data_IF_536517169127
#
_entry.id   IF_536517169127
#
_cell.length_a   1.000
_cell.length_b   1.000
_cell.length_c   1.000
_cell.angle_alpha   90.00
_cell.angle_beta   90.00
_cell.angle_gamma   90.00
#
_symmetry.space_group_name_H-M   'P 1'
#
loop_
_entity.id
_entity.type
_entity.pdbx_description
1 polymer ?
#
# COMPACT_ATOMS: atom_id res chain seq x y z
N UNK A 1 24.42 17.49 1.03
CA UNK A 1 24.50 17.61 2.70
C UNK A 1 25.28 16.33 2.95
N UNK A 2 24.98 15.56 1.54
CA UNK A 2 25.71 13.97 2.01
C UNK A 2 27.40 13.88 1.69
N UNK A 3 27.69 14.93 0.55
CA UNK A 3 28.91 15.18 0.27
C UNK A 3 30.13 15.61 1.41
N UNK A 4 29.41 16.34 1.85
CA UNK A 4 30.09 16.80 3.51
C UNK A 4 30.36 16.37 4.64
N UNK A 5 29.84 15.06 4.62
CA UNK A 5 29.69 14.01 5.32
C UNK A 5 30.87 13.13 4.76
N UNK A 6 30.81 12.86 3.59
CA UNK A 6 31.85 12.19 2.75
C UNK A 6 33.48 12.36 2.85
N UNK A 7 33.45 13.79 2.55
CA UNK A 7 34.66 14.67 3.02
C UNK A 7 35.46 14.42 4.18
N UNK A 8 34.68 14.67 4.99
CA UNK A 8 34.92 14.62 6.61
C UNK A 8 35.44 13.24 7.10
N UNK A 9 34.61 11.83 6.56
CA UNK A 9 34.87 10.73 6.88
C UNK A 9 36.63 10.68 5.95
N UNK A 10 36.37 11.29 4.98
CA UNK A 10 37.62 10.82 3.90
C UNK A 10 39.20 11.47 4.77
N UNK A 11 38.59 12.60 5.41
CA UNK A 11 39.83 13.48 6.71
C UNK A 11 39.82 12.67 7.55
N UNK A 12 38.95 12.16 8.23
CA UNK A 12 39.39 11.58 9.19
C UNK A 12 40.18 10.31 9.40
N UNK A 13 40.17 9.12 7.81
CA UNK A 13 40.41 8.25 7.37
C UNK A 13 42.26 8.82 7.38
N UNK A 14 42.03 9.75 6.73
CA UNK A 14 43.82 10.05 6.21
C UNK A 14 44.55 10.82 7.47
N UNK A 15 43.44 11.27 8.87
CA UNK A 15 44.11 12.00 9.75
C UNK A 15 44.64 10.50 10.85
N UNK A 16 43.83 9.43 10.78
CA UNK A 16 44.02 8.52 11.01
C UNK A 16 45.33 7.41 10.72
N UNK A 17 45.84 7.22 9.84
CA UNK A 17 46.61 6.66 8.68
C UNK A 17 47.92 7.79 9.30
N UNK A 18 48.00 8.91 9.02
CA UNK A 18 48.85 9.94 9.01
C UNK A 18 49.63 9.95 10.93
N UNK A 19 48.71 9.70 11.55
CA UNK A 19 49.03 9.96 13.16
C UNK A 19 49.39 8.01 13.38
N UNK A 20 49.25 7.17 12.78
CA UNK A 20 49.75 6.03 12.48
C UNK A 20 49.09 4.85 13.75
N UNK A 21 47.51 5.52 14.09
CA UNK A 21 47.24 5.14 15.11
C UNK A 21 45.75 3.92 15.07
N UNK A 22 45.54 3.66 13.58
CA UNK A 22 45.01 2.24 13.77
C UNK A 22 45.90 0.77 13.79
N UNK A 23 47.18 0.53 14.23
CA UNK A 23 47.94 -0.20 14.49
C UNK A 23 48.35 -0.19 15.64
N UNK A 24 48.37 0.77 16.67
CA UNK A 24 49.16 0.84 17.94
C UNK A 24 48.21 0.37 18.43
N UNK A 25 47.15 0.68 19.51
CA UNK A 25 46.48 0.23 20.30
C UNK A 25 44.98 -0.15 20.14
N UNK A 26 44.51 -0.86 20.90
CA UNK A 26 43.09 -1.29 20.77
C UNK A 26 41.97 -0.35 20.42
N UNK A 27 42.66 0.89 21.10
CA UNK A 27 41.61 1.84 20.93
C UNK A 27 41.19 2.75 19.22
N UNK A 28 42.70 2.57 18.67
CA UNK A 28 42.95 2.88 17.13
C UNK A 28 42.06 2.05 16.60
N UNK A 29 42.64 0.73 16.90
CA UNK A 29 41.36 -0.41 15.61
C UNK A 29 39.85 0.24 15.80
N UNK A 30 39.41 0.48 17.27
CA UNK A 30 37.30 0.53 17.17
C UNK A 30 37.77 2.20 16.61
N UNK A 31 38.69 2.81 16.41
CA UNK A 31 38.56 4.06 15.78
C UNK A 31 39.09 4.20 14.31
N UNK A 32 39.51 3.37 13.69
CA UNK A 32 39.41 2.27 12.40
C UNK A 32 38.29 1.87 12.08
N UNK A 33 37.80 1.06 12.27
CA UNK A 33 36.32 0.39 12.29
C UNK A 33 35.22 1.13 12.29
N UNK A 34 35.41 2.14 13.12
CA UNK A 34 33.77 2.93 13.41
C UNK A 34 34.24 3.87 12.32
N UNK A 35 35.13 4.13 11.56
CA UNK A 35 35.11 5.09 10.19
C UNK A 35 34.87 4.35 9.45
N UNK A 36 35.43 2.93 9.32
CA UNK A 36 34.87 2.42 8.08
C UNK A 36 32.77 1.80 8.46
N UNK A 37 32.39 1.90 9.54
CA UNK A 37 31.01 1.83 9.63
C UNK A 37 30.32 2.60 9.14
N UNK A 38 30.98 4.48 9.51
CA UNK A 38 30.58 5.55 8.54
C UNK A 38 30.75 5.58 7.54
N UNK A 39 31.68 5.00 7.08
CA UNK A 39 31.43 5.12 5.29
C UNK A 39 30.81 4.79 4.71
N UNK A 40 30.40 3.12 5.18
CA UNK A 40 29.15 2.17 5.05
C UNK A 40 27.99 2.44 4.93
N UNK A 41 27.89 3.57 5.93
CA UNK A 41 26.39 4.29 6.31
C UNK A 41 26.28 5.39 5.40
N UNK A 42 27.75 6.16 4.25
CA UNK A 42 27.42 7.11 4.16
C UNK A 42 26.86 6.56 2.54
N UNK A 43 27.66 5.21 1.81
CA UNK A 43 27.16 4.71 1.04
C UNK A 43 25.69 4.17 1.07
N UNK A 44 25.02 3.67 1.94
CA UNK A 44 23.43 3.48 2.28
C UNK A 44 22.51 4.99 1.91
N UNK A 45 23.39 5.58 2.60
CA UNK A 45 22.28 6.95 2.43
C UNK A 45 22.23 7.68 1.18
N UNK A 46 23.19 7.00 0.23
CA UNK A 46 23.80 7.86 -0.70
C UNK A 46 22.39 7.09 -1.85
N UNK A 47 22.71 5.52 -2.08
CA UNK A 47 21.59 4.82 -2.58
C UNK A 47 19.97 5.24 -1.99
N UNK A 48 20.15 5.34 -0.59
CA UNK A 48 18.66 5.82 -0.30
C UNK A 48 18.09 7.19 -1.02
N UNK A 49 18.93 7.84 -1.26
CA UNK A 49 18.63 9.31 -1.49
C UNK A 49 18.31 9.14 -3.10
N UNK A 50 19.12 8.45 -3.85
CA UNK A 50 18.65 7.98 -5.01
C UNK A 50 17.35 7.41 -5.40
N UNK A 51 16.47 6.44 -4.52
CA UNK A 51 15.98 5.29 -4.33
C UNK A 51 14.18 7.02 -4.02
N UNK A 52 14.75 7.54 -3.73
CA UNK A 52 13.93 8.99 -2.74
C UNK A 52 13.27 9.89 -3.72
N UNK A 53 14.58 10.22 -4.88
CA UNK A 53 14.24 10.70 -5.51
C UNK A 53 13.67 9.81 -7.27
N UNK A 54 14.39 9.14 -7.03
CA UNK A 54 13.30 7.80 -8.19
C UNK A 54 11.86 7.79 -7.60
N UNK A 55 11.50 8.12 -6.52
CA UNK A 55 9.86 8.22 -5.96
C UNK A 55 9.07 9.23 -6.03
N UNK A 56 10.40 10.42 -5.99
CA UNK A 56 9.71 11.61 -6.08
C UNK A 56 9.06 11.70 -7.46
N UNK A 57 9.85 11.71 -8.52
CA UNK A 57 9.73 11.30 -9.90
C UNK A 57 8.22 10.29 -10.32
N UNK A 58 8.13 9.72 -10.09
CA UNK A 58 6.99 8.62 -9.91
C UNK A 58 5.36 8.86 -9.48
N UNK A 59 5.94 9.57 -8.34
CA UNK A 59 4.54 10.38 -7.59
C UNK A 59 4.46 11.53 -8.14
N UNK A 60 5.20 12.68 -9.01
CA UNK A 60 5.16 14.02 -9.95
C UNK A 60 4.26 12.95 -11.44
N UNK A 61 4.89 11.66 -11.89
CA UNK A 61 3.99 11.44 -13.07
C UNK A 61 3.09 10.78 -12.74
N UNK A 62 2.59 10.47 -11.04
CA UNK A 62 1.21 10.15 -10.88
C UNK A 62 0.31 11.00 -10.90
N UNK A 63 0.52 12.41 -10.66
CA UNK A 63 -0.33 13.48 -10.15
C UNK A 63 -0.22 13.88 -11.76
N UNK A 64 0.11 13.98 -12.51
CA UNK A 64 -0.29 14.46 -14.25
C UNK A 64 -0.80 13.53 -14.78
N UNK A 65 -0.80 12.34 -14.37
CA UNK A 65 -1.97 10.93 -14.93
C UNK A 65 -3.34 11.30 -14.07
N UNK A 66 -3.26 11.94 -12.63
CA UNK A 66 -4.66 12.10 -12.34
C UNK A 66 -5.21 12.85 -13.06
N UNK A 67 -4.44 14.52 -12.78
CA UNK A 67 -4.57 15.61 -13.28
C UNK A 67 -5.61 15.11 -15.06
N UNK A 68 -5.70 14.28 -15.79
CA UNK A 68 -5.70 14.00 -17.05
C UNK A 68 -7.11 13.15 -17.04
N UNK A 69 -6.97 12.35 -15.62
CA UNK A 69 -8.46 11.71 -15.35
C UNK A 69 -9.31 12.85 -14.77
N UNK A 70 -8.77 13.64 -13.76
CA UNK A 70 -9.85 14.79 -12.93
C UNK A 70 -10.24 15.57 -14.49
N UNK A 71 -9.72 16.15 -15.31
CA UNK A 71 -9.75 16.78 -16.61
C UNK A 71 -10.91 15.90 -17.16
N UNK A 72 -10.88 14.44 -17.62
CA UNK A 72 -11.86 13.94 -18.06
C UNK A 72 -13.14 13.24 -17.48
N UNK A 73 -13.21 13.27 -16.66
CA UNK A 73 -14.24 13.26 -15.63
C UNK A 73 -15.06 14.75 -15.08
N UNK A 74 -14.47 15.28 -15.22
CA UNK A 74 -14.75 17.17 -14.07
C UNK A 74 -14.54 18.16 -14.96
N UNK A 75 -13.72 18.32 -16.08
CA UNK A 75 -13.06 19.25 -17.30
C UNK A 75 -14.16 20.08 -17.88
N UNK A 76 -15.22 19.41 -18.07
CA UNK A 76 -16.54 20.31 -18.74
C UNK A 76 -17.75 21.45 -17.67
N UNK A 77 -17.90 21.22 -16.59
CA UNK A 77 -18.15 21.37 -15.59
C UNK A 77 -17.51 22.38 -14.40
N UNK A 78 -17.16 23.92 -14.73
CA UNK A 78 -16.44 25.03 -14.03
C UNK A 78 -17.83 25.33 -12.60
N UNK A 79 -18.61 24.34 -12.11
CA UNK A 79 -19.33 24.32 -10.74
C UNK A 79 -18.65 23.28 -10.08
N UNK A 80 -17.99 22.66 -10.38
CA UNK A 80 -17.35 21.64 -9.18
C UNK A 80 -16.01 22.39 -8.03
N UNK A 81 -15.65 23.36 -8.08
CA UNK A 81 -15.30 24.28 -7.23
C UNK A 81 -16.37 25.41 -6.77
N UNK A 82 -17.69 24.98 -6.34
CA UNK A 82 -18.45 26.05 -5.70
C UNK A 82 -17.68 25.44 -4.13
N UNK A 83 -17.17 26.22 -3.45
CA UNK A 83 -16.83 26.78 -2.31
C UNK A 83 -17.47 26.41 -2.04
N UNK A 84 -17.54 25.46 -0.94
CA UNK A 84 -18.62 25.09 0.27
C UNK A 84 -19.18 26.21 0.56
N UNK A 85 -20.35 27.23 0.37
CA UNK A 85 -20.77 28.07 0.98
C UNK A 85 -21.42 27.74 2.07
N UNK A 86 -20.33 27.90 3.59
CA UNK A 86 -21.09 27.42 4.93
C UNK A 86 -22.25 27.26 5.39
N UNK A 87 -22.84 26.84 5.16
CA UNK A 87 -24.51 26.97 5.04
C UNK A 87 -24.80 25.22 5.65
N UNK A 88 -24.75 26.35 7.13
CA UNK A 88 -24.74 25.15 8.07
C UNK A 88 -25.59 24.35 8.77
N UNK A 89 -26.25 23.71 7.45
CA UNK A 89 -27.41 22.70 7.55
C UNK A 89 -26.94 21.66 6.49
N UNK A 90 -25.82 21.42 6.04
CA UNK A 90 -24.83 20.47 5.21
C UNK A 90 -24.56 19.23 6.73
N UNK A 91 -25.55 18.06 7.10
CA UNK A 91 -25.12 17.26 7.78
C UNK A 91 -23.70 16.52 7.41
N UNK A 92 -22.34 17.04 7.74
CA UNK A 92 -20.93 16.19 7.76
C UNK A 92 -21.14 14.68 7.74
N UNK A 93 -21.32 14.85 5.65
CA UNK A 93 -21.23 12.80 5.32
C UNK A 93 -19.63 13.14 6.07
N UNK A 94 -19.27 12.38 7.40
CA UNK A 94 -18.21 11.61 7.89
C UNK A 94 -17.22 11.24 6.89
N UNK A 95 -16.05 11.38 6.62
CA UNK A 95 -15.79 10.47 5.97
C UNK A 95 -15.25 9.66 6.96
N UNK A 96 -16.22 7.97 6.84
CA UNK A 96 -16.05 6.98 7.42
C UNK A 96 -14.56 6.08 7.13
N UNK A 97 -13.63 6.47 8.52
CA UNK A 97 -12.53 5.85 8.02
C UNK A 97 -13.21 3.99 8.09
N UNK A 98 -13.26 3.77 6.74
CA UNK A 98 -13.73 2.33 6.76
C UNK A 98 -12.89 1.17 7.54
N UNK A 99 -11.78 1.13 7.51
CA UNK A 99 -10.55 0.49 7.90
C UNK A 99 -11.42 0.33 9.27
N UNK A 100 -11.96 0.68 10.58
CA UNK A 100 -11.79 0.12 11.52
C UNK A 100 -13.17 -0.09 12.50
N UNK A 101 -14.43 -0.35 11.94
CA UNK A 101 -15.93 -0.49 12.75
C UNK A 101 -16.27 -1.89 12.31
N UNK A 102 -17.11 -2.35 13.10
CA UNK A 102 -17.39 -3.89 13.09
C UNK A 102 -18.65 -3.39 12.43
N UNK A 103 -18.74 -2.64 11.95
CA UNK A 103 -20.53 -2.40 11.17
C UNK A 103 -19.80 -2.65 9.35
N UNK A 104 -19.29 -3.76 9.14
CA UNK A 104 -19.43 -3.82 7.62
C UNK A 104 -20.73 -3.73 7.46
N UNK A 105 -21.45 -3.25 6.49
CA UNK A 105 -23.02 -2.87 6.12
C UNK A 105 -22.96 -4.47 5.38
N UNK A 106 -23.61 -5.10 6.03
CA UNK A 106 -24.28 -6.21 5.19
C UNK A 106 -25.32 -5.88 5.27
N UNK A 107 -25.19 -5.53 3.34
CA UNK A 107 -26.48 -5.65 2.30
C UNK A 107 -27.61 -6.61 2.70
N UNK A 108 -28.62 -5.72 3.55
CA UNK A 108 -29.70 -6.24 3.81
C UNK A 108 -30.61 -7.15 2.43
N UNK A 109 -29.74 -8.63 2.96
CA UNK A 109 -30.86 -9.03 1.43
C UNK A 109 -32.16 -9.02 1.25
N UNK A 110 -32.70 -7.65 0.93
CA UNK A 110 -34.12 -7.70 0.24
C UNK A 110 -34.14 -8.22 -0.75
N UNK A 111 -34.63 -9.52 -0.62
CA UNK A 111 -35.29 -10.34 -1.84
C UNK A 111 -35.89 -10.75 -3.50
N UNK A 112 -34.99 -9.75 -3.73
CA UNK A 112 -34.97 -9.91 -5.39
C UNK A 112 -33.91 -9.00 -6.16
N UNK A 113 -32.69 -9.57 -5.41
CA UNK A 113 -31.49 -9.13 -6.29
C UNK A 113 -31.17 -9.92 -7.55
N UNK A 114 -31.50 -8.87 -8.89
CA UNK A 114 -31.45 -9.01 -10.65
C UNK A 114 -30.15 -9.87 -10.55
N UNK A 115 -30.03 -11.47 -10.24
CA UNK A 115 -29.23 -11.78 -10.61
C UNK A 115 -28.96 -12.81 -12.20
N UNK A 116 -27.87 -12.18 -13.36
CA UNK A 116 -27.82 -12.77 -14.15
C UNK A 116 -26.74 -13.69 -14.79
N UNK A 117 -25.74 -14.22 -13.54
CA UNK A 117 -25.04 -14.72 -13.48
C UNK A 117 -24.19 -15.77 -12.62
N UNK A 118 -23.43 -16.57 -12.33
CA UNK A 118 -22.91 -17.28 -11.50
C UNK A 118 -21.78 -18.21 -11.73
N UNK A 119 -20.66 -18.52 -11.08
CA UNK A 119 -19.21 -18.79 -10.99
C UNK A 119 -19.14 -19.96 -9.72
N UNK A 120 -19.05 -21.15 -9.91
CA UNK A 120 -18.71 -22.36 -8.70
C UNK A 120 -17.59 -22.71 -9.30
N UNK A 121 -16.31 -22.69 -7.76
CA UNK A 121 -14.88 -23.20 -8.10
C UNK A 121 -15.32 -23.63 -6.78
N UNK A 122 -14.04 -24.46 -6.62
CA UNK A 122 -13.38 -25.38 -4.95
C UNK A 122 -12.42 -24.45 -4.63
N UNK A 123 -12.66 -24.20 -3.46
CA UNK A 123 -11.72 -23.47 -2.16
C UNK A 123 -10.37 -24.47 -2.17
N UNK A 124 -8.88 -24.17 -2.74
CA UNK A 124 -7.77 -24.78 -2.89
C UNK A 124 -7.63 -25.14 -1.70
N UNK A 125 -8.01 -24.63 -0.53
CA UNK A 125 -7.35 -24.94 0.54
C UNK A 125 -8.70 -25.88 1.65
N UNK A 126 -9.94 -25.68 1.34
CA UNK A 126 -10.72 -27.02 2.18
C UNK A 126 -11.76 -27.33 1.57
N UNK A 127 -11.24 -27.30 -0.02
CA UNK A 127 -11.95 -28.24 -0.76
C UNK A 127 -13.52 -28.07 -0.79
N UNK A 128 -14.40 -26.97 -0.21
CA UNK A 128 -15.44 -26.26 -0.38
C UNK A 128 -15.92 -26.20 -1.78
N UNK A 129 -17.25 -26.39 -2.21
CA UNK A 129 -17.58 -25.86 -3.25
C UNK A 129 -18.11 -24.32 -2.58
N UNK A 130 -17.52 -22.89 -3.67
CA UNK A 130 -17.86 -21.45 -3.66
C UNK A 130 -18.70 -21.24 -4.75
N UNK A 131 -19.82 -20.32 -4.47
CA UNK A 131 -20.59 -20.20 -5.41
C UNK A 131 -20.79 -18.58 -5.64
N UNK A 132 -20.23 -18.22 -6.58
CA UNK A 132 -20.18 -16.47 -6.62
C UNK A 132 -21.21 -16.56 -7.51
N UNK A 133 -22.25 -15.28 -7.32
CA UNK A 133 -23.67 -14.80 -8.18
C UNK A 133 -22.95 -13.58 -7.95
N UNK A 134 -23.27 -13.09 -9.54
CA UNK A 134 -23.41 -11.96 -10.03
C UNK A 134 -24.76 -11.17 -10.45
N UNK A 135 -25.17 -10.19 -10.36
CA UNK A 135 -26.22 -9.77 -10.34
C UNK A 135 -25.64 -7.59 -10.56
N UNK A 136 -26.82 -7.20 -11.06
CA UNK A 136 -26.77 -5.77 -11.18
C UNK A 136 -27.86 -5.21 -10.59
N UNK A 137 -27.84 -3.92 -10.07
CA UNK A 137 -28.76 -3.26 -9.55
C UNK A 137 -29.65 -2.31 -10.23
N UNK A 138 -30.84 -1.69 -9.89
CA UNK A 138 -31.57 -0.82 -10.80
C UNK A 138 -30.68 0.58 -11.03
N UNK A 139 -29.67 0.71 -10.31
CA UNK A 139 -28.86 1.84 -10.79
C UNK A 139 -27.50 1.51 -11.87
N UNK A 140 -27.52 0.35 -12.05
CA UNK A 140 -26.82 -0.24 -12.84
C UNK A 140 -25.33 -0.37 -12.66
N UNK A 141 -25.36 -0.74 -11.10
CA UNK A 141 -24.04 -0.91 -10.44
C UNK A 141 -23.55 -2.48 -10.61
N UNK A 142 -22.45 -3.54 -10.21
CA UNK A 142 -22.30 -5.10 -10.38
C UNK A 142 -22.23 -5.18 -9.02
N UNK A 143 -22.92 -5.88 -7.86
CA UNK A 143 -22.75 -6.36 -7.21
C UNK A 143 -22.41 -8.27 -6.99
N UNK A 144 -21.93 -8.77 -6.38
CA UNK A 144 -21.19 -10.13 -5.46
C UNK A 144 -21.72 -10.87 -4.81
N UNK A 145 -22.57 -11.76 -4.87
CA UNK A 145 -22.71 -12.55 -3.76
C UNK A 145 -22.31 -13.84 -3.45
N UNK A 146 -21.49 -14.15 -2.92
CA UNK A 146 -20.73 -15.65 -2.40
C UNK A 146 -21.53 -15.87 -1.35
N UNK A 147 -22.07 -17.05 -1.57
CA UNK A 147 -23.32 -17.98 -1.13
C UNK A 147 -21.85 -19.15 -0.93
N UNK A 148 -22.16 -20.51 0.70
CA UNK A 148 -21.20 -21.23 1.00
C UNK A 148 -22.51 -21.84 0.74
N UNK A 149 -22.12 -23.35 -0.05
CA UNK A 149 -22.66 -24.88 -0.20
C UNK A 149 -22.85 -25.08 1.01
N UNK A 150 -24.60 -25.19 1.69
CA UNK A 150 -25.05 -25.28 2.88
C UNK A 150 -25.11 -27.41 2.73
N UNK A 151 -24.69 -27.78 1.72
CA UNK A 151 -24.40 -29.45 1.61
C UNK A 151 -23.83 -30.30 2.63
N UNK A 152 -24.28 -30.20 3.80
CA UNK A 152 -23.78 -31.37 4.95
C UNK A 152 -23.55 -32.65 3.95
N UNK A 153 -22.88 -32.90 3.24
CA UNK A 153 -22.06 -34.07 3.13
C UNK A 153 -21.84 -34.60 4.07
N UNK A 154 -22.02 -35.83 4.45
CA UNK A 154 -21.20 -36.52 5.57
C UNK A 154 -19.91 -37.21 4.70
N UNK A 155 -19.20 -36.53 4.70
CA UNK A 155 -17.94 -36.97 4.43
C UNK A 155 -17.83 -38.83 5.48
N UNK A 156 -17.75 -39.66 4.51
CA UNK A 156 -17.67 -40.53 4.52
C UNK A 156 -16.06 -40.91 4.24
N UNK A 157 -14.94 -41.40 5.73
CA UNK A 157 -13.87 -41.74 5.34
C UNK A 157 -13.29 -42.74 3.69
N UNK A 158 -12.88 -42.23 3.09
CA UNK A 158 -11.97 -42.59 1.96
C UNK A 158 -11.13 -43.57 2.76
N UNK A 159 -10.65 -44.46 3.25
CA UNK A 159 -9.69 -45.63 3.17
C UNK A 159 -10.28 -46.75 2.59
N UNK A 160 -9.55 -47.39 2.38
CA UNK A 160 -9.68 -48.50 0.93
C UNK A 160 -9.58 -49.74 1.88
N UNK A 161 -9.91 -50.66 1.42
CA UNK A 161 -9.81 -52.04 1.29
C UNK A 161 -9.26 -52.62 0.36
#
# INVERSE_FOLDING_TARGET
MIEAMANRIAYLRGLVDGLDVSEKNAEGKIVAEMIEIMDEVCAQFRELHTRVEEAEDYIEALDEDLEDVELYLFGEDDDLYETIEDDEDIEYATCYDLDDDEDAYLYEANGDAHLEGGYEFSCPHCQKEIRLREGRDEEGYSHYLIERSTDERECQPINPT
#
